data_IF_214957799910
#
_entry.id   IF_214957799910
#
_cell.length_a   1.000
_cell.length_b   1.000
_cell.length_c   1.000
_cell.angle_alpha   90.00
_cell.angle_beta   90.00
_cell.angle_gamma   90.00
#
_symmetry.space_group_name_H-M   'P 1'
#
loop_
_entity.id
_entity.type
_entity.pdbx_description
1 polymer ?
#
# COMPACT_ATOMS: atom_id res chain seq x y z
N UNK A 1 1.13 -6.89 20.78
CA UNK A 1 2.33 -7.06 20.49
C UNK A 1 2.87 -8.08 20.57
N UNK A 2 3.02 -8.46 21.81
CA UNK A 2 2.64 -9.77 22.40
C UNK A 2 2.33 -11.19 21.60
N UNK A 3 1.04 -10.67 21.38
CA UNK A 3 0.27 -12.02 20.87
C UNK A 3 0.88 -12.05 19.36
N UNK A 4 1.02 -10.64 18.70
CA UNK A 4 1.32 -11.06 17.24
C UNK A 4 3.21 -11.93 17.06
N UNK A 5 3.68 -11.30 18.07
CA UNK A 5 5.11 -11.93 18.11
C UNK A 5 5.09 -13.38 18.75
N UNK A 6 3.81 -13.84 19.37
CA UNK A 6 3.39 -14.87 19.47
C UNK A 6 2.86 -15.97 18.34
N UNK A 7 2.09 -15.24 17.72
CA UNK A 7 1.87 -15.76 15.97
C UNK A 7 2.98 -16.17 15.11
N UNK A 8 3.75 -15.20 15.18
CA UNK A 8 5.17 -15.10 14.07
C UNK A 8 5.62 -16.32 14.43
N UNK A 9 6.08 -17.20 15.53
CA UNK A 9 6.89 -17.62 16.33
C UNK A 9 6.19 -19.06 15.97
N UNK A 10 4.48 -19.25 15.70
CA UNK A 10 3.62 -20.66 15.41
C UNK A 10 4.12 -20.45 13.98
N UNK A 11 4.72 -19.76 13.56
CA UNK A 11 5.00 -19.84 11.97
C UNK A 11 6.31 -19.60 11.57
N UNK A 12 7.05 -19.74 12.06
CA UNK A 12 8.88 -19.40 12.21
C UNK A 12 8.78 -18.23 11.27
N UNK A 13 8.43 -17.20 11.18
CA UNK A 13 8.85 -15.85 10.59
C UNK A 13 9.00 -14.62 11.58
N UNK A 14 9.57 -15.02 12.80
CA UNK A 14 10.30 -13.97 13.54
C UNK A 14 11.59 -13.38 13.07
N UNK A 15 12.75 -13.91 11.79
CA UNK A 15 14.14 -14.06 11.54
C UNK A 15 13.41 -13.16 9.86
N UNK A 16 11.84 -13.59 9.60
CA UNK A 16 11.71 -11.98 8.69
C UNK A 16 10.68 -10.71 8.80
N UNK A 17 10.41 -10.74 10.04
CA UNK A 17 9.82 -9.30 10.75
C UNK A 17 10.12 -8.76 11.60
N UNK A 18 10.53 -7.37 11.32
CA UNK A 18 11.11 -6.26 11.82
C UNK A 18 10.57 -5.46 12.84
N UNK A 19 9.84 -5.30 14.17
CA UNK A 19 8.83 -4.76 14.66
C UNK A 19 9.87 -3.38 15.22
N UNK A 20 9.34 -2.19 14.79
CA UNK A 20 10.12 -0.79 14.88
C UNK A 20 8.92 0.02 16.01
N UNK A 21 9.14 0.58 16.70
CA UNK A 21 8.14 1.66 16.78
C UNK A 21 8.64 3.02 17.34
N UNK A 22 7.87 4.01 17.15
CA UNK A 22 8.13 5.17 17.16
C UNK A 22 7.18 6.35 16.23
N UNK A 23 6.83 7.17 15.39
CA UNK A 23 6.20 7.83 14.61
C UNK A 23 6.56 7.02 12.95
N UNK A 24 5.59 6.54 12.94
CA UNK A 24 5.56 5.75 11.13
C UNK A 24 6.21 6.73 10.45
N UNK A 25 5.68 7.93 9.84
CA UNK A 25 6.09 9.43 9.15
C UNK A 25 7.86 9.03 8.80
N UNK A 26 8.45 9.27 10.49
CA UNK A 26 9.65 9.20 10.55
C UNK A 26 10.60 7.88 10.52
N UNK A 27 10.35 6.79 10.53
CA UNK A 27 10.72 5.50 10.47
C UNK A 27 10.68 5.37 9.12
N UNK A 28 9.60 5.33 7.95
CA UNK A 28 9.17 4.58 7.13
C UNK A 28 10.50 5.69 6.26
N UNK A 29 11.32 6.65 6.33
CA UNK A 29 12.35 7.31 5.83
C UNK A 29 13.60 6.63 5.45
N UNK A 30 13.83 5.46 6.12
CA UNK A 30 14.72 4.86 6.52
C UNK A 30 14.42 3.53 5.76
N UNK A 31 13.36 2.99 4.65
CA UNK A 31 13.02 2.34 4.12
C UNK A 31 13.09 2.65 2.60
N UNK A 32 13.81 1.54 1.78
CA UNK A 32 13.80 2.45 0.38
C UNK A 32 13.83 1.26 -0.82
N UNK A 33 13.15 1.76 -1.60
CA UNK A 33 12.77 1.05 -2.84
C UNK A 33 11.86 0.02 -2.12
N UNK A 34 10.76 0.24 -1.52
CA UNK A 34 9.87 -0.86 -0.89
C UNK A 34 9.00 -1.17 -2.50
N UNK A 35 8.93 -2.35 -2.31
CA UNK A 35 7.95 -3.62 -3.61
C UNK A 35 6.73 -3.25 -2.76
N UNK A 36 6.10 -3.62 -1.70
CA UNK A 36 4.65 -3.57 -1.41
C UNK A 36 4.77 -2.58 -0.27
N UNK A 37 3.55 -1.97 0.35
CA UNK A 37 3.28 -1.45 1.74
C UNK A 37 1.91 -1.55 1.60
N UNK A 38 1.28 -1.84 2.95
CA UNK A 38 0.13 -1.73 3.84
C UNK A 38 0.32 -0.85 4.55
N UNK A 39 -0.88 0.28 4.02
CA UNK A 39 -1.20 1.15 5.52
C UNK A 39 -2.05 1.03 5.88
N UNK A 40 -2.48 0.73 7.19
CA UNK A 40 -3.79 0.88 7.97
C UNK A 40 -3.51 1.39 9.06
N UNK A 41 -3.87 3.18 8.79
CA UNK A 41 -3.86 3.98 9.83
C UNK A 41 -4.82 5.11 9.88
N UNK A 42 -4.71 6.46 10.65
CA UNK A 42 -5.91 7.15 9.87
C UNK A 42 -5.64 7.90 9.07
N UNK A 43 -6.32 8.60 8.47
CA UNK A 43 -6.83 9.55 6.87
C UNK A 43 -5.61 10.53 6.61
N UNK A 44 -5.12 11.33 7.80
CA UNK A 44 -4.72 12.48 8.00
C UNK A 44 -3.38 12.06 7.31
N UNK A 45 -2.98 10.83 8.75
CA UNK A 45 -1.85 10.16 8.25
C UNK A 45 -1.22 9.48 7.04
N UNK A 46 -2.36 8.60 6.61
CA UNK A 46 -2.18 8.00 5.14
C UNK A 46 -1.15 9.06 3.89
N UNK A 47 -1.73 9.89 3.36
CA UNK A 47 -1.43 10.95 2.83
C UNK A 47 0.11 11.07 3.07
N UNK A 48 0.04 11.74 4.26
CA UNK A 48 1.63 12.10 4.90
C UNK A 48 2.61 10.88 4.49
N UNK A 49 2.22 9.93 5.37
CA UNK A 49 2.74 8.50 4.58
C UNK A 49 2.76 8.18 3.37
N UNK A 50 2.07 8.14 2.68
CA UNK A 50 1.93 7.75 1.00
C UNK A 50 3.09 8.76 0.32
N UNK A 51 3.15 9.80 0.89
CA UNK A 51 4.04 10.99 0.37
C UNK A 51 6.05 11.04 0.65
N UNK A 52 5.87 10.41 2.22
CA UNK A 52 7.11 9.99 2.89
C UNK A 52 7.81 8.75 2.11
N UNK A 53 6.88 7.74 2.16
CA UNK A 53 7.59 6.28 1.71
C UNK A 53 8.15 6.41 0.32
N UNK A 54 9.28 5.46 -0.13
CA UNK A 54 10.30 5.08 -0.83
C UNK A 54 9.72 3.94 -1.24
N UNK A 55 8.99 4.07 -2.56
CA UNK A 55 8.59 2.82 -3.25
C UNK A 55 9.38 2.76 -5.05
N UNK A 56 9.84 1.47 -4.96
CA UNK A 56 10.13 0.87 -6.03
C UNK A 56 9.60 1.58 -7.33
N UNK A 57 10.02 2.17 -7.92
CA UNK A 57 9.12 3.04 -9.08
C UNK A 57 9.77 1.85 -10.74
N UNK A 58 9.92 0.68 -10.58
CA UNK A 58 9.86 0.14 -11.66
C UNK A 58 8.63 -1.13 -11.58
N UNK A 59 8.06 -0.96 -10.00
CA UNK A 59 6.64 -1.90 -10.05
C UNK A 59 6.49 -2.32 -8.73
N UNK A 60 5.81 -1.00 -7.66
CA UNK A 60 5.15 -1.61 -6.20
C UNK A 60 3.86 -1.27 -6.26
N UNK A 61 3.56 -1.35 -5.60
CA UNK A 61 2.17 -1.72 -5.01
C UNK A 61 2.00 -1.63 -3.16
N UNK A 62 1.00 -0.46 -2.99
CA UNK A 62 0.21 0.41 -1.72
C UNK A 62 -0.38 0.10 -1.68
N UNK A 63 -0.74 -0.44 -0.66
CA UNK A 63 -2.58 -0.88 -0.34
C UNK A 63 -2.85 0.11 1.06
N UNK A 64 -4.09 0.83 0.70
CA UNK A 64 -4.29 1.73 1.91
C UNK A 64 -5.93 1.35 1.98
N UNK A 65 -6.03 0.99 3.30
CA UNK A 65 -7.58 0.49 4.11
C UNK A 65 -7.94 1.72 4.96
N UNK A 66 -9.49 1.21 5.81
CA UNK A 66 -10.35 2.02 6.15
C UNK A 66 -10.16 3.48 5.15
N UNK A 67 -10.52 3.80 4.55
CA UNK A 67 -11.06 4.72 3.24
C UNK A 67 -12.59 5.10 4.11
N UNK A 68 -12.86 5.35 5.46
CA UNK A 68 -14.57 5.88 5.98
C UNK A 68 -14.29 6.90 5.61
N UNK A 69 -15.02 7.10 4.64
CA UNK A 69 -15.87 8.87 4.37
C UNK A 69 -14.72 10.09 4.78
N UNK A 70 -14.75 10.94 4.12
CA UNK A 70 -14.65 12.15 3.82
C UNK A 70 -15.46 13.18 4.79
N UNK A 71 -15.11 13.81 5.48
CA UNK A 71 -15.26 15.61 5.60
C UNK A 71 -15.70 16.17 4.50
N UNK A 72 -14.22 16.36 3.79
CA UNK A 72 -14.19 17.42 3.01
C UNK A 72 -14.05 17.04 1.82
N UNK A 73 -14.16 16.02 0.62
CA UNK A 73 -14.69 16.15 -0.89
C UNK A 73 -13.56 15.64 -1.79
N UNK A 74 -12.40 15.44 -1.42
CA UNK A 74 -10.94 14.86 -2.66
C UNK A 74 -10.26 13.66 -1.66
N UNK A 75 -10.63 12.46 -2.30
CA UNK A 75 -10.18 11.33 -1.98
C UNK A 75 -8.64 10.98 -2.09
N UNK A 76 -8.04 10.20 -1.07
CA UNK A 76 -6.59 9.43 -1.76
C UNK A 76 -6.70 8.92 -3.30
N UNK A 77 -7.43 8.26 -3.81
CA UNK A 77 -7.32 7.89 -5.05
C UNK A 77 -7.42 9.36 -6.09
N UNK A 78 -8.16 10.30 -5.72
CA UNK A 78 -8.03 11.40 -6.80
C UNK A 78 -6.78 11.94 -6.67
N UNK A 79 -6.25 12.64 -5.35
CA UNK A 79 -4.52 12.71 -5.35
C UNK A 79 -3.75 11.64 -5.53
N UNK A 80 -3.87 10.44 -5.83
CA UNK A 80 -3.05 9.67 -6.73
C UNK A 80 -2.78 9.64 -7.77
N UNK A 81 -4.32 9.75 -8.33
CA UNK A 81 -3.85 10.05 -10.07
C UNK A 81 -3.42 10.75 -10.39
N UNK A 82 -3.03 12.15 -10.02
CA UNK A 82 -2.01 12.72 -10.40
C UNK A 82 -1.16 12.42 -10.93
N UNK A 83 -0.55 11.81 -10.04
CA UNK A 83 1.06 11.25 -10.42
C UNK A 83 0.87 10.56 -11.63
N UNK A 84 1.70 10.68 -13.06
CA UNK A 84 2.03 9.83 -14.12
C UNK A 84 2.86 8.54 -13.63
N UNK A 85 2.30 7.01 -14.35
CA UNK A 85 2.94 6.05 -13.99
C UNK A 85 2.14 4.95 -12.62
N UNK A 86 1.21 6.18 -12.37
CA UNK A 86 0.25 5.65 -11.01
C UNK A 86 -0.94 4.54 -11.59
N UNK A 87 -1.47 3.85 -11.42
CA UNK A 87 -2.76 2.68 -11.65
C UNK A 87 -3.34 2.69 -10.05
N UNK A 88 -5.00 2.84 -9.74
CA UNK A 88 -5.17 2.53 -8.78
C UNK A 88 -6.82 1.70 -8.57
N UNK A 89 -7.04 0.71 -8.20
CA UNK A 89 -8.38 0.49 -7.83
C UNK A 89 -9.05 0.73 -6.58
N UNK A 90 -10.30 1.12 -6.61
CA UNK A 90 -11.07 1.16 -4.69
C UNK A 90 -11.87 -0.34 -4.85
N UNK A 91 -11.45 -1.03 -3.85
CA UNK A 91 -12.05 -2.28 -3.49
C UNK A 91 -13.01 -2.09 -2.32
N UNK A 92 -14.25 -2.73 -2.47
CA UNK A 92 -14.94 -2.64 -1.20
C UNK A 92 -14.73 -3.87 -0.49
N UNK A 93 -13.73 -4.20 -0.04
CA UNK A 93 -13.16 -5.19 1.05
C UNK A 93 -12.92 -4.58 2.44
N UNK A 94 -13.41 -4.94 3.25
CA UNK A 94 -13.44 -4.47 4.40
C UNK A 94 -14.59 -3.34 4.93
N UNK A 95 -13.49 -2.37 5.15
CA UNK A 95 -14.03 -0.91 5.48
C UNK A 95 -13.85 -0.07 4.30
N UNK A 96 -13.39 -0.18 2.80
CA UNK A 96 -13.02 -0.09 1.66
C UNK A 96 -11.61 0.15 1.63
N UNK A 97 -10.69 -0.26 0.72
CA UNK A 97 -9.71 -0.35 0.34
C UNK A 97 -9.04 0.52 -0.96
N UNK A 98 -7.99 1.16 -1.13
CA UNK A 98 -7.32 1.52 -2.30
C UNK A 98 -5.74 0.85 -2.77
N UNK A 99 -6.12 0.05 -3.71
CA UNK A 99 -5.16 -0.15 -4.33
C UNK A 99 -4.51 0.44 -5.26
N UNK A 100 -2.52 0.66 -5.10
CA UNK A 100 -2.40 1.57 -5.77
C UNK A 100 -1.12 0.81 -6.29
N UNK A 101 -0.99 0.62 -7.61
CA UNK A 101 0.37 -0.06 -8.32
C UNK A 101 1.01 1.37 -9.03
N UNK A 102 2.58 1.30 -8.85
CA UNK A 102 3.35 2.54 -9.36
C UNK A 102 4.51 1.86 -9.99
N UNK A 103 4.44 2.31 -11.13
CA UNK A 103 4.99 1.78 -12.33
C UNK A 103 5.12 2.27 -13.50
N UNK A 104 6.73 2.28 -14.47
CA UNK A 104 6.82 2.65 -15.09
C UNK A 104 6.10 1.82 -16.58
N UNK A 105 5.04 2.35 -17.62
CA UNK A 105 4.35 1.10 -18.56
C UNK A 105 5.09 2.09 -19.54
N UNK A 106 6.17 1.46 -19.95
CA UNK A 106 7.28 1.48 -20.80
C UNK A 106 6.56 1.08 -22.26
N UNK A 107 6.02 1.96 -22.91
CA UNK A 107 5.74 1.25 -24.53
C UNK A 107 7.15 0.48 -25.25
N UNK A 108 6.53 -1.08 -25.96
CA UNK A 108 7.55 -1.05 -26.48
C UNK A 108 8.28 -2.92 -26.35
N UNK A 109 7.42 -3.42 -26.19
CA UNK A 109 7.65 -5.21 -26.28
C UNK A 109 5.94 -5.81 -25.70
N UNK A 110 5.32 -6.58 -25.92
CA UNK A 110 4.38 -6.94 -26.27
C UNK A 110 4.83 -8.11 -25.19
N UNK A 111 4.96 -7.46 -24.07
CA UNK A 111 4.90 -8.33 -22.91
C UNK A 111 3.00 -7.76 -22.33
N UNK A 112 2.69 -9.58 -22.73
CA UNK A 112 0.71 -9.72 -22.83
C UNK A 112 0.43 -8.92 -21.39
N UNK A 113 -0.48 -8.30 -21.85
CA UNK A 113 -1.29 -7.68 -20.64
C UNK A 113 -2.02 -8.45 -19.77
N UNK A 114 -1.40 -8.82 -18.45
CA UNK A 114 -2.33 -9.17 -17.36
C UNK A 114 -2.93 -8.11 -17.03
N UNK A 115 -3.70 -7.62 -17.63
CA UNK A 115 -4.62 -6.83 -16.81
C UNK A 115 -6.01 -7.70 -16.00
N UNK A 116 -5.24 -8.23 -15.04
CA UNK A 116 -5.84 -8.59 -14.25
C UNK A 116 -5.40 -8.91 -12.45
N UNK A 117 -5.96 -8.03 -11.95
CA UNK A 117 -5.93 -8.09 -10.59
C UNK A 117 -7.18 -8.96 -10.79
N UNK A 118 -6.62 -10.33 -10.42
CA UNK A 118 -7.75 -11.54 -9.96
C UNK A 118 -7.65 -10.84 -8.31
N UNK A 119 -8.86 -10.68 -7.40
CA UNK A 119 -9.54 -10.61 -6.31
C UNK A 119 -10.76 -11.69 -6.22
N UNK A 120 -10.33 -12.74 -5.37
CA UNK A 120 -11.38 -13.51 -5.47
C UNK A 120 -11.76 -13.34 -3.79
N UNK A 121 -12.71 -13.20 -2.97
CA UNK A 121 -13.48 -13.78 -2.08
C UNK A 121 -14.69 -14.66 -1.83
N UNK A 122 -14.35 -15.82 -0.72
CA UNK A 122 -14.81 -16.46 -0.43
C UNK A 122 -15.92 -16.02 1.01
N UNK A 123 -17.48 -16.58 0.79
CA UNK A 123 -18.05 -15.91 1.35
C UNK A 123 -18.76 -16.56 2.68
#
# INVERSE_FOLDING_TARGET
MEDCKAQLSCYDLEDKVEFVHGNPCEIVIQFKSIDFAVIDCKFEDHLKLFKTIDVNPRGSIVLVSNLVRRRNGVSFGEVVRRKKGVEYVTLHIGQGMVLTRIGFTCNGHETRRYKRFHVTFES
#
